data_IF_110541198335
#
_entry.id   IF_110541198335
#
_cell.length_a   1.000
_cell.length_b   1.000
_cell.length_c   1.000
_cell.angle_alpha   90.00
_cell.angle_beta   90.00
_cell.angle_gamma   90.00
#
_symmetry.space_group_name_H-M   'P 1'
#
loop_
_entity.id
_entity.type
_entity.pdbx_description
1 polymer ?
#
# COMPACT_ATOMS: atom_id res chain seq x y z
N UNK A 1 -43.14 82.61 -57.95
CA UNK A 1 -42.02 82.82 -57.39
C UNK A 1 -40.88 81.35 -57.32
N UNK A 2 -39.94 81.16 -58.43
CA UNK A 2 -38.04 80.98 -58.01
C UNK A 2 -38.09 80.84 -57.09
N UNK A 3 -36.97 79.95 -56.49
CA UNK A 3 -36.26 78.98 -57.82
C UNK A 3 -35.82 77.66 -56.80
N UNK A 4 -35.13 77.04 -58.12
CA UNK A 4 -33.99 76.45 -58.40
C UNK A 4 -33.64 75.71 -56.54
N UNK A 5 -32.31 74.93 -56.80
CA UNK A 5 -31.77 74.00 -57.01
C UNK A 5 -30.40 73.29 -56.53
N UNK A 6 -30.12 72.21 -55.67
CA UNK A 6 -28.64 71.55 -56.15
C UNK A 6 -28.75 69.93 -55.52
N UNK A 7 -28.04 69.14 -56.12
CA UNK A 7 -27.90 67.68 -55.90
C UNK A 7 -26.44 67.76 -55.26
N UNK A 8 -25.80 66.83 -55.10
CA UNK A 8 -26.02 64.69 -55.15
C UNK A 8 -25.28 64.05 -54.02
N UNK A 9 -25.24 62.74 -54.67
CA UNK A 9 -24.25 62.05 -54.19
C UNK A 9 -23.91 61.58 -52.66
N UNK A 10 -23.82 59.98 -52.51
CA UNK A 10 -23.67 58.88 -52.96
C UNK A 10 -23.80 57.40 -52.70
N UNK A 11 -24.37 56.41 -52.98
CA UNK A 11 -23.42 55.05 -53.29
C UNK A 11 -23.13 54.33 -51.87
N UNK A 12 -23.45 53.78 -50.80
CA UNK A 12 -23.64 52.06 -51.56
C UNK A 12 -24.04 51.44 -50.47
N UNK A 13 -24.67 50.16 -51.31
CA UNK A 13 -24.79 48.47 -50.84
C UNK A 13 -25.51 48.19 -49.68
N UNK A 14 -26.96 48.21 -49.58
CA UNK A 14 -26.92 46.68 -48.52
C UNK A 14 -28.22 45.87 -48.91
N UNK A 15 -28.00 45.46 -50.23
CA UNK A 15 -28.46 44.36 -50.36
C UNK A 15 -28.30 42.88 -49.10
N UNK A 16 -29.01 42.36 -48.69
CA UNK A 16 -29.09 40.68 -48.71
C UNK A 16 -28.03 39.87 -48.59
N UNK A 17 -27.72 39.24 -47.43
CA UNK A 17 -27.56 37.96 -47.37
C UNK A 17 -27.69 37.28 -45.88
N UNK A 18 -29.28 36.75 -45.88
CA UNK A 18 -29.10 35.67 -45.21
C UNK A 18 -28.08 34.41 -45.50
N UNK A 19 -27.43 33.87 -44.52
CA UNK A 19 -26.65 32.76 -44.36
C UNK A 19 -25.49 33.39 -43.70
N UNK A 20 -25.63 33.31 -42.86
CA UNK A 20 -24.08 32.92 -42.16
C UNK A 20 -24.01 33.83 -40.28
N UNK A 21 -25.26 32.65 -39.88
CA UNK A 21 -25.25 32.86 -38.42
C UNK A 21 -25.76 31.46 -37.37
N UNK A 22 -25.02 30.28 -38.02
CA UNK A 22 -25.24 28.94 -37.43
C UNK A 22 -23.76 28.31 -36.89
N UNK A 23 -22.77 29.42 -37.01
CA UNK A 23 -21.39 29.08 -36.73
C UNK A 23 -20.68 29.75 -35.21
N UNK A 24 -21.86 30.50 -34.54
CA UNK A 24 -21.46 30.93 -33.18
C UNK A 24 -22.28 30.50 -31.72
N UNK A 25 -22.58 29.36 -32.43
CA UNK A 25 -23.37 29.07 -31.46
C UNK A 25 -23.10 27.13 -30.89
N UNK A 26 -21.89 26.85 -31.78
CA UNK A 26 -21.30 25.58 -31.70
C UNK A 26 -19.96 25.45 -30.61
N UNK A 27 -19.44 26.64 -30.26
CA UNK A 27 -18.45 26.81 -29.68
C UNK A 27 -18.28 27.16 -28.43
N UNK A 28 -19.59 26.74 -27.68
CA UNK A 28 -19.75 26.87 -25.98
C UNK A 28 -20.15 25.36 -25.20
N UNK A 29 -19.69 24.75 -25.95
CA UNK A 29 -19.45 23.20 -25.33
C UNK A 29 -18.33 22.72 -25.37
N UNK A 30 -17.64 23.89 -24.43
CA UNK A 30 -15.78 23.78 -24.09
C UNK A 30 -15.95 22.67 -22.95
N UNK A 31 -16.41 21.28 -22.92
CA UNK A 31 -15.44 20.52 -22.41
C UNK A 31 -15.28 20.48 -20.95
N UNK A 32 -16.22 21.15 -19.75
CA UNK A 32 -15.53 21.43 -18.18
C UNK A 32 -15.69 19.76 -17.89
N UNK A 33 -15.00 18.78 -18.63
CA UNK A 33 -14.28 17.68 -17.93
C UNK A 33 -13.54 18.33 -16.64
N UNK A 34 -14.27 18.65 -15.29
CA UNK A 34 -13.18 18.91 -14.43
C UNK A 34 -12.92 17.76 -14.21
N UNK A 35 -11.81 17.32 -14.29
CA UNK A 35 -10.97 16.42 -13.69
C UNK A 35 -11.46 15.58 -12.54
N UNK A 36 -11.72 14.10 -12.94
CA UNK A 36 -11.33 13.15 -11.68
C UNK A 36 -9.96 13.42 -11.97
N UNK A 37 -10.08 14.23 -10.42
CA UNK A 37 -8.95 14.29 -9.59
C UNK A 37 -8.35 12.91 -9.62
N UNK A 38 -6.92 12.88 -9.47
CA UNK A 38 -6.09 11.53 -8.98
C UNK A 38 -6.98 11.67 -7.69
N UNK A 39 -8.08 10.42 -7.65
CA UNK A 39 -7.68 10.20 -5.96
C UNK A 39 -6.76 9.77 -5.58
N UNK A 40 -6.54 10.45 -4.66
CA UNK A 40 -5.26 10.86 -3.77
C UNK A 40 -5.26 9.52 -3.08
N UNK A 41 -4.48 8.37 -3.09
CA UNK A 41 -4.55 6.75 -3.05
C UNK A 41 -3.19 6.89 -1.88
N UNK A 42 -3.72 6.58 -0.90
CA UNK A 42 -2.56 6.62 0.39
C UNK A 42 -2.49 5.65 1.33
N UNK A 43 -2.72 3.98 0.88
CA UNK A 43 -2.52 2.78 1.69
C UNK A 43 -3.36 1.57 0.82
N UNK A 44 -2.22 0.58 1.46
CA UNK A 44 -2.86 -0.45 1.16
C UNK A 44 -2.10 -1.64 2.38
N UNK A 45 -2.87 -2.61 2.87
CA UNK A 45 -2.09 -3.73 3.93
C UNK A 45 -0.83 -4.25 3.17
N UNK A 46 0.21 -3.92 3.90
CA UNK A 46 1.40 -3.97 3.66
C UNK A 46 1.95 -5.59 3.90
N UNK A 47 1.21 -5.88 4.94
CA UNK A 47 1.59 -7.30 5.85
C UNK A 47 0.55 -7.97 6.79
N UNK A 48 -0.15 -9.12 6.44
CA UNK A 48 0.22 -10.27 5.20
C UNK A 48 -0.03 -9.14 4.14
N UNK A 49 0.34 -9.00 2.98
CA UNK A 49 0.57 -8.11 1.94
C UNK A 49 -0.99 -7.91 1.16
N UNK A 50 -1.82 -7.29 1.10
CA UNK A 50 -2.79 -7.49 0.18
C UNK A 50 -2.37 -7.79 -1.19
N UNK A 51 -3.35 -8.07 -1.91
CA UNK A 51 -3.55 -8.66 -3.29
C UNK A 51 -2.43 -7.51 -4.37
N UNK A 52 -3.12 -7.00 -4.64
CA UNK A 52 -2.81 -5.57 -5.43
C UNK A 52 -1.22 -4.94 -5.02
N UNK A 53 -1.17 -4.93 -3.62
CA UNK A 53 0.29 -4.48 -3.24
C UNK A 53 1.13 -5.75 -3.63
N UNK A 54 1.21 -7.16 -2.81
CA UNK A 54 1.95 -7.95 -2.69
C UNK A 54 2.04 -7.76 -5.01
N UNK A 55 1.09 -7.73 -5.61
CA UNK A 55 1.81 -8.17 -6.89
C UNK A 55 2.41 -7.11 -7.28
N UNK A 56 1.97 -5.79 -6.86
CA UNK A 56 3.31 -4.96 -7.23
C UNK A 56 4.50 -4.75 -6.73
N UNK A 57 4.54 -5.02 -5.75
CA UNK A 57 5.96 -5.28 -5.12
C UNK A 57 6.81 -6.59 -5.17
N UNK A 58 5.98 -7.66 -5.86
CA UNK A 58 6.82 -8.76 -6.29
C UNK A 58 6.89 -8.71 -7.85
N UNK A 59 6.34 -8.20 -8.60
CA UNK A 59 6.68 -8.01 -9.68
C UNK A 59 6.50 -6.18 -10.57
N UNK A 60 7.09 -5.17 -9.83
CA UNK A 60 7.45 -3.71 -9.94
C UNK A 60 7.28 -3.70 -11.51
N UNK A 61 8.05 -4.63 -12.66
CA UNK A 61 8.47 -4.56 -13.80
C UNK A 61 7.24 -5.08 -14.81
N UNK A 62 5.79 -5.35 -14.38
CA UNK A 62 4.96 -5.67 -15.07
C UNK A 62 4.62 -7.17 -15.10
N UNK A 63 3.88 -7.45 -16.10
CA UNK A 63 3.56 -8.99 -16.45
C UNK A 63 5.33 -10.22 -17.38
N UNK A 64 5.40 -10.58 -16.83
CA UNK A 64 5.79 -11.50 -17.33
C UNK A 64 6.13 -13.12 -17.66
N UNK A 65 6.64 -13.94 -18.42
CA UNK A 65 6.52 -14.95 -18.72
C UNK A 65 7.35 -16.17 -17.92
N UNK A 66 7.59 -15.77 -17.05
CA UNK A 66 8.20 -16.08 -15.38
C UNK A 66 6.85 -15.89 -14.29
N UNK A 67 6.34 -14.75 -14.43
CA UNK A 67 5.13 -14.20 -13.72
C UNK A 67 3.90 -14.93 -13.92
N UNK A 68 3.80 -15.87 -15.09
CA UNK A 68 2.64 -16.64 -15.58
C UNK A 68 2.97 -18.01 -15.17
N UNK A 69 4.22 -18.13 -15.10
CA UNK A 69 4.13 -19.69 -14.26
C UNK A 69 4.33 -19.75 -12.81
N UNK A 70 4.85 -18.54 -12.39
CA UNK A 70 5.27 -18.52 -10.68
C UNK A 70 4.37 -18.12 -9.83
N UNK A 71 3.40 -16.90 -10.67
CA UNK A 71 2.66 -16.19 -10.00
C UNK A 71 1.09 -15.93 -11.07
N UNK A 72 0.57 -16.70 -11.11
CA UNK A 72 -0.68 -17.03 -12.12
C UNK A 72 -1.60 -16.05 -12.22
N UNK A 73 -2.13 -15.57 -10.34
CA UNK A 73 -2.65 -14.70 -10.08
C UNK A 73 -2.60 -12.75 -10.10
N UNK A 74 -1.18 -13.31 -9.88
CA UNK A 74 -0.69 -11.15 -10.26
C UNK A 74 -0.90 -11.59 -12.18
N UNK A 75 -0.25 -12.13 -12.54
CA UNK A 75 -0.53 -12.71 -14.05
C UNK A 75 -1.16 -12.25 -15.03
N UNK A 76 -2.74 -12.62 -14.24
CA UNK A 76 -3.77 -12.45 -15.10
C UNK A 76 -4.50 -11.16 -14.58
N UNK A 77 -4.27 -10.55 -12.92
CA UNK A 77 -4.21 -8.86 -12.77
C UNK A 77 -3.90 -8.07 -13.55
N UNK A 78 -2.13 -8.51 -14.06
CA UNK A 78 -1.34 -7.53 -14.24
C UNK A 78 -1.77 -7.08 -16.05
N UNK A 79 -2.21 -8.57 -16.60
CA UNK A 79 -3.25 -8.53 -17.93
C UNK A 79 -4.24 -7.76 -18.28
N UNK A 80 -5.12 -7.97 -17.13
CA UNK A 80 -6.34 -7.41 -17.33
C UNK A 80 -6.04 -6.24 -16.76
N UNK A 81 -5.88 -5.65 -15.66
CA UNK A 81 -5.54 -3.75 -15.88
C UNK A 81 -4.08 -3.63 -14.43
N UNK A 82 -2.83 -3.22 -15.60
CA UNK A 82 -1.59 -2.19 -15.15
C UNK A 82 -1.84 -1.81 -13.89
N UNK A 83 -2.96 -0.72 -14.32
CA UNK A 83 -2.75 0.03 -13.44
C UNK A 83 -3.79 -0.02 -11.90
N UNK A 84 -4.32 -1.44 -11.23
CA UNK A 84 -4.36 -2.06 -10.18
C UNK A 84 -3.28 -2.06 -9.22
N UNK A 85 -2.26 -2.05 -10.05
CA UNK A 85 -0.80 -2.73 -9.52
C UNK A 85 -0.23 -0.82 -9.08
N UNK A 86 -0.18 -0.45 -10.51
CA UNK A 86 0.70 1.16 -10.04
C UNK A 86 -0.38 1.90 -9.52
N UNK A 87 -1.90 2.02 -8.92
CA UNK A 87 -2.20 2.62 -7.70
C UNK A 87 -2.84 1.26 -6.81
N UNK A 88 -2.00 0.57 -6.15
CA UNK A 88 -1.84 -0.70 -5.18
C UNK A 88 -2.39 0.93 -3.96
N UNK A 89 -1.78 1.70 -3.51
CA UNK A 89 -2.57 2.54 -2.68
C UNK A 89 -3.77 3.19 -2.69
N UNK A 90 -4.89 2.85 -3.70
CA UNK A 90 -5.81 3.38 -4.25
C UNK A 90 -6.62 3.10 -4.14
N UNK A 91 -7.08 1.80 -3.42
CA UNK A 91 -8.16 0.82 -3.73
C UNK A 91 -9.33 1.10 -2.43
N UNK A 92 -10.04 2.24 -2.82
CA UNK A 92 -11.09 3.00 -1.89
C UNK A 92 -12.40 3.32 -2.87
N UNK A 93 -13.04 3.39 -1.64
CA UNK A 93 -14.77 4.19 -2.09
C UNK A 93 -14.89 5.43 -0.96
N UNK A 94 -15.10 6.47 -1.68
CA UNK A 94 -15.88 7.78 -1.25
C UNK A 94 -16.96 7.77 -0.67
N UNK A 95 -17.77 8.02 0.49
CA UNK A 95 -18.79 8.15 0.70
C UNK A 95 -19.27 6.86 1.05
N UNK A 96 -21.03 6.54 1.38
CA UNK A 96 -21.63 5.77 2.03
C UNK A 96 -21.27 5.12 3.49
N UNK A 97 -20.71 6.09 4.02
CA UNK A 97 -20.55 6.12 5.46
C UNK A 97 -19.94 4.57 6.30
N UNK A 98 -20.74 3.91 6.99
CA UNK A 98 -20.25 2.71 7.55
C UNK A 98 -20.82 1.41 7.23
N UNK A 99 -21.78 1.52 6.39
CA UNK A 99 -22.76 0.27 5.56
C UNK A 99 -21.56 -0.11 4.36
N UNK A 100 -20.83 -0.90 4.82
CA UNK A 100 -20.18 -1.99 3.78
C UNK A 100 -20.30 -2.74 3.46
N UNK A 101 -21.31 -3.35 3.80
CA UNK A 101 -22.09 -4.31 3.18
C UNK A 101 -22.84 -3.97 1.93
N UNK A 102 -23.68 -3.03 1.64
CA UNK A 102 -24.42 -2.16 1.09
C UNK A 102 -23.39 -1.51 -0.25
N UNK A 103 -22.02 -1.03 0.22
CA UNK A 103 -21.12 -0.89 -0.64
C UNK A 103 -20.35 -1.46 -1.73
N UNK A 104 -20.72 -2.80 -0.79
CA UNK A 104 -19.57 -3.66 -1.87
C UNK A 104 -19.98 -5.13 -1.42
N UNK A 105 -20.53 -5.14 -2.72
CA UNK A 105 -21.83 -6.67 -3.31
C UNK A 105 -20.88 -8.02 -3.12
N UNK A 106 -21.07 -9.01 -2.75
CA UNK A 106 -20.84 -10.33 -2.71
C UNK A 106 -19.64 -10.70 -3.82
N UNK A 107 -19.00 -11.24 -3.63
CA UNK A 107 -18.24 -11.89 -4.94
C UNK A 107 -17.64 -10.31 -5.34
N UNK A 108 -17.45 -9.32 -4.87
CA UNK A 108 -16.70 -7.63 -5.23
C UNK A 108 -15.81 -7.33 -4.12
N UNK A 109 -15.62 -8.10 -2.95
CA UNK A 109 -14.96 -7.59 -1.44
C UNK A 109 -13.78 -7.24 -2.17
N UNK A 110 -12.85 -8.08 -3.27
CA UNK A 110 -11.22 -7.48 -3.07
C UNK A 110 -11.81 -6.27 -4.46
N UNK A 111 -12.67 -5.92 -4.74
CA UNK A 111 -12.36 -4.82 -5.83
C UNK A 111 -13.01 -4.00 -5.23
N UNK A 112 -13.31 -4.23 -3.87
CA UNK A 112 -13.91 -2.76 -2.96
C UNK A 112 -15.26 -2.53 -3.88
N UNK A 113 -16.57 -3.26 -3.86
CA UNK A 113 -17.47 -3.28 -5.20
C UNK A 113 -17.35 -2.53 -6.62
N UNK A 114 -16.41 -3.40 -7.08
CA UNK A 114 -15.79 -2.84 -8.58
C UNK A 114 -15.98 -1.21 -8.67
N UNK A 115 -14.84 -0.71 -7.52
CA UNK A 115 -14.29 0.77 -7.59
C UNK A 115 -13.57 1.43 -8.68
N UNK A 116 -13.59 2.22 -8.77
CA UNK A 116 -12.96 3.14 -10.38
C UNK A 116 -13.38 2.43 -11.31
N UNK A 117 -14.55 2.25 -11.71
CA UNK A 117 -14.81 1.27 -13.15
C UNK A 117 -14.39 -0.21 -13.18
N UNK A 118 -14.21 -0.54 -11.60
CA UNK A 118 -13.78 -1.92 -11.87
C UNK A 118 -12.22 -2.03 -12.13
N UNK A 119 -11.30 -1.28 -12.01
CA UNK A 119 -9.89 -1.23 -11.94
C UNK A 119 -9.49 -2.54 -11.30
N UNK A 120 -9.75 -3.03 -10.11
CA UNK A 120 -9.58 -3.76 -9.19
C UNK A 120 -10.19 -4.85 -9.31
N UNK A 121 -11.05 -5.18 -10.32
CA UNK A 121 -11.71 -6.49 -10.24
C UNK A 121 -11.39 -7.92 -10.53
N UNK A 122 -9.69 -7.96 -10.87
CA UNK A 122 -8.93 -8.94 -11.00
C UNK A 122 -8.68 -9.47 -9.96
N UNK A 123 -8.65 -8.42 -8.76
CA UNK A 123 -8.41 -9.12 -7.12
C UNK A 123 -9.34 -9.86 -6.53
N UNK A 124 -11.07 -9.80 -7.74
CA UNK A 124 -12.03 -10.89 -6.87
C UNK A 124 -11.94 -11.96 -7.42
N UNK A 125 -11.15 -12.44 -8.72
CA UNK A 125 -10.97 -13.74 -9.07
C UNK A 125 -10.65 -15.01 -8.34
N UNK A 126 -11.67 -16.10 -7.71
CA UNK A 126 -11.06 -17.02 -7.06
C UNK A 126 -9.72 -17.55 -7.87
N UNK A 127 -8.42 -18.06 -6.84
CA UNK A 127 -7.45 -19.00 -7.54
C UNK A 127 -6.90 -19.31 -6.18
N UNK A 128 -5.09 -19.74 -7.23
CA UNK A 128 -3.81 -19.64 -6.19
C UNK A 128 -3.09 -18.52 -5.90
N UNK A 129 -3.43 -17.66 -5.25
CA UNK A 129 -3.04 -16.55 -5.05
C UNK A 129 -1.68 -16.63 -3.87
N UNK A 130 -0.92 -15.90 -3.74
CA UNK A 130 0.36 -16.12 -3.11
C UNK A 130 -0.05 -15.92 -2.16
N UNK A 131 -0.04 -16.81 -1.14
CA UNK A 131 -0.53 -16.86 0.87
C UNK A 131 0.81 -17.11 1.05
N UNK A 132 1.00 -16.22 1.89
CA UNK A 132 2.43 -16.39 3.21
C UNK A 132 1.84 -17.10 4.49
N UNK A 133 2.74 -18.14 4.76
CA UNK A 133 2.66 -18.54 5.98
C UNK A 133 2.47 -17.61 7.50
N UNK A 134 1.11 -17.36 8.33
CA UNK A 134 1.01 -17.07 9.30
C UNK A 134 0.10 -17.58 10.38
N UNK A 135 0.92 -17.75 11.55
CA UNK A 135 0.35 -18.18 12.67
C UNK A 135 -1.26 -17.94 13.15
N UNK A 136 -2.28 -18.51 13.79
CA UNK A 136 -3.62 -18.03 13.82
C UNK A 136 -3.96 -16.19 14.86
N UNK A 137 -2.85 -16.33 15.42
CA UNK A 137 -2.56 -14.73 16.19
C UNK A 137 -1.41 -14.19 15.18
N UNK A 138 -1.41 -12.87 15.00
CA UNK A 138 -0.71 -12.16 14.20
C UNK A 138 -1.05 -10.60 14.28
N UNK A 139 0.13 -9.95 13.66
CA UNK A 139 -0.49 -8.51 13.67
C UNK A 139 -0.37 -7.66 12.39
N UNK A 140 -1.57 -7.55 11.81
CA UNK A 140 -1.44 -7.03 10.64
C UNK A 140 -1.10 -5.89 10.12
N UNK A 141 -0.35 -5.04 9.35
CA UNK A 141 0.25 -3.76 9.13
C UNK A 141 -0.30 -3.09 8.24
N UNK A 142 -0.70 -1.67 8.17
CA UNK A 142 -0.77 -1.22 6.92
C UNK A 142 -0.44 -0.06 6.55
N UNK A 143 0.06 0.30 5.22
CA UNK A 143 1.06 1.02 4.39
C UNK A 143 -0.07 2.15 3.80
N UNK A 144 0.08 3.18 5.60
CA UNK A 144 -0.97 4.67 5.13
C UNK A 144 0.85 6.03 5.06
N UNK A 145 0.39 5.79 3.48
CA UNK A 145 1.73 6.76 2.87
C UNK A 145 1.64 8.18 3.19
N UNK A 146 -0.12 8.73 3.67
CA UNK A 146 0.02 10.46 3.81
C UNK A 146 -0.93 10.52 5.26
N UNK A 147 -0.63 9.62 6.19
CA UNK A 147 -0.47 9.51 7.75
C UNK A 147 -2.04 9.71 7.81
N UNK A 148 -3.18 9.50 7.14
CA UNK A 148 -4.53 9.74 7.56
C UNK A 148 -5.26 9.35 9.16
N UNK A 149 -4.25 8.42 9.86
CA UNK A 149 -5.39 7.81 10.60
C UNK A 149 -6.03 6.73 10.20
N UNK A 150 -7.07 6.49 11.32
CA UNK A 150 -8.09 5.69 10.97
C UNK A 150 -9.20 6.31 12.08
N UNK A 151 -10.74 6.20 11.57
CA UNK A 151 -11.49 5.87 12.32
C UNK A 151 -11.59 4.93 13.19
N UNK A 152 -11.69 3.63 11.94
CA UNK A 152 -11.65 2.39 12.93
C UNK A 152 -10.51 1.88 11.61
N UNK A 153 -10.06 0.53 11.53
CA UNK A 153 -9.72 -0.86 11.09
C UNK A 153 -10.80 -2.33 11.34
N UNK A 154 -10.76 -2.95 10.68
CA UNK A 154 -11.57 -4.27 10.51
C UNK A 154 -11.14 -4.81 9.60
N UNK A 155 -10.65 -6.24 10.46
CA UNK A 155 -10.33 -7.16 9.51
C UNK A 155 -11.04 -8.38 10.14
N UNK A 156 -11.77 -8.89 9.01
CA UNK A 156 -11.83 -10.12 8.84
C UNK A 156 -11.60 -11.56 8.53
N UNK A 157 -11.44 -12.42 8.29
CA UNK A 157 -11.09 -14.37 7.84
C UNK A 157 -11.82 -14.93 7.69
N UNK A 158 -11.87 -15.00 6.52
CA UNK A 158 -12.67 -16.37 6.06
C UNK A 158 -12.84 -17.43 6.95
N UNK A 159 -13.93 -18.24 7.33
CA UNK A 159 -14.57 -19.19 7.99
C UNK A 159 -13.51 -20.55 7.72
N UNK A 160 -13.05 -21.42 8.75
CA UNK A 160 -12.33 -22.70 8.15
C UNK A 160 -14.05 -23.76 7.55
N UNK A 161 -12.94 -24.11 5.75
CA UNK A 161 -13.65 -24.71 5.13
C UNK A 161 -14.37 -24.57 4.00
N UNK A 162 -13.84 -22.93 3.79
CA UNK A 162 -14.01 -21.83 2.46
C UNK A 162 -12.60 -22.24 1.94
N UNK A 163 -12.72 -22.13 0.48
CA UNK A 163 -11.64 -22.68 -0.40
C UNK A 163 -11.31 -21.51 -1.32
N UNK A 164 -10.02 -20.68 -1.04
CA UNK A 164 -10.10 -19.07 -2.11
C UNK A 164 -9.85 -19.48 -3.33
N UNK A 165 -9.37 -21.01 -3.29
CA UNK A 165 -8.86 -21.56 -4.98
C UNK A 165 -10.26 -21.29 -5.81
N UNK A 166 -11.16 -21.40 -5.40
CA UNK A 166 -12.38 -22.02 -6.31
C UNK A 166 -14.01 -21.29 -5.93
N UNK A 167 -13.99 -20.56 -5.04
CA UNK A 167 -14.65 -19.94 -4.62
C UNK A 167 -14.64 -18.08 -4.56
N UNK A 168 -15.79 -17.12 -4.88
CA UNK A 168 -15.64 -16.24 -4.76
C UNK A 168 -16.12 -15.68 -3.30
N UNK A 169 -15.43 -14.49 -2.56
CA UNK A 169 -15.86 -13.91 -1.22
C UNK A 169 -16.96 -13.79 -1.57
N UNK A 170 -17.17 -14.23 -0.37
CA UNK A 170 -19.20 -13.02 0.41
C UNK A 170 -18.78 -13.14 1.54
N UNK A 171 -19.83 -11.76 2.09
CA UNK A 171 -20.02 -11.41 3.33
C UNK A 171 -20.40 -12.75 4.42
N UNK A 172 -20.68 -13.82 3.82
CA UNK A 172 -21.38 -15.04 4.99
C UNK A 172 -20.13 -15.38 5.17
N UNK A 173 -19.21 -15.65 4.39
CA UNK A 173 -17.99 -16.74 4.32
C UNK A 173 -17.10 -15.91 5.54
N UNK A 174 -17.42 -14.75 6.42
CA UNK A 174 -16.43 -14.04 6.89
C UNK A 174 -16.55 -13.72 8.52
N UNK A 175 -15.65 -13.76 9.11
CA UNK A 175 -15.88 -13.71 10.74
C UNK A 175 -15.17 -12.47 11.45
N UNK A 176 -15.53 -11.52 11.73
CA UNK A 176 -14.40 -10.48 12.45
C UNK A 176 -13.72 -10.72 13.17
N UNK A 177 -11.91 -10.92 13.03
CA UNK A 177 -11.02 -11.08 13.65
C UNK A 177 -10.19 -10.39 14.14
N UNK A 178 -10.38 -8.76 14.15
CA UNK A 178 -9.71 -8.13 14.08
C UNK A 178 -10.18 -6.69 14.36
N UNK A 179 -10.36 -6.08 15.21
CA UNK A 179 -10.93 -4.74 15.31
C UNK A 179 -9.90 -3.47 15.89
N UNK A 180 -9.76 -2.23 15.83
CA UNK A 180 -9.17 -1.18 16.37
C UNK A 180 -10.23 0.11 16.51
N UNK A 181 -9.59 0.56 17.59
CA UNK A 181 -10.71 1.93 18.14
C UNK A 181 -10.15 3.09 17.01
N UNK A 182 -10.34 4.21 17.04
CA UNK A 182 -9.69 5.58 16.43
C UNK A 182 -8.24 5.55 16.37
N UNK A 183 -7.76 5.78 15.71
CA UNK A 183 -5.72 5.55 15.76
C UNK A 183 -5.76 7.00 15.07
N UNK A 184 -4.91 8.02 15.90
CA UNK A 184 -4.43 9.43 15.14
C UNK A 184 -3.87 9.60 14.17
N UNK A 185 -4.30 10.54 13.22
CA UNK A 185 -3.24 10.62 11.94
C UNK A 185 -1.85 11.05 12.35
N UNK A 186 -1.00 9.96 11.26
CA UNK A 186 0.99 10.41 11.88
C UNK A 186 1.01 8.86 12.66
N UNK A 187 -0.01 8.15 12.86
CA UNK A 187 0.46 6.92 13.20
C UNK A 187 0.63 5.79 12.60
N UNK A 188 1.37 4.64 13.05
CA UNK A 188 1.38 3.43 12.41
C UNK A 188 0.08 2.49 12.95
N UNK A 189 -0.89 1.88 12.10
CA UNK A 189 -1.71 1.27 11.78
C UNK A 189 -2.08 -0.36 11.86
N UNK A 190 -0.90 -0.84 12.66
CA UNK A 190 -0.75 -2.19 13.23
C UNK A 190 -2.55 -2.85 14.19
N UNK A 191 -2.64 -3.64 13.23
CA UNK A 191 -4.13 -4.40 14.06
C UNK A 191 -3.80 -5.70 14.23
N UNK A 192 -4.38 -6.09 15.64
CA UNK A 192 -4.45 -7.43 16.14
C UNK A 192 -4.82 -8.21 15.33
N UNK A 193 -4.71 -9.85 15.02
CA UNK A 193 -5.51 -10.09 14.63
C UNK A 193 -5.82 -11.93 15.25
N UNK A 194 -6.95 -12.26 15.90
CA UNK A 194 -6.81 -13.52 16.08
C UNK A 194 -8.06 -13.99 15.63
N UNK A 195 -7.60 -15.52 14.93
CA UNK A 195 -7.98 -15.84 14.31
C UNK A 195 -8.19 -17.64 14.49
N UNK A 196 -8.52 -18.05 15.45
CA UNK A 196 -8.42 -19.03 16.16
C UNK A 196 -9.52 -20.29 15.41
N UNK A 197 -9.04 -21.57 15.12
CA UNK A 197 -9.72 -22.74 14.47
C UNK A 197 -9.27 -22.52 13.11
N UNK A 198 -8.48 -21.78 12.52
CA UNK A 198 -8.28 -21.40 11.04
C UNK A 198 -6.74 -22.19 10.69
N UNK A 199 -7.15 -23.25 9.63
CA UNK A 199 -5.67 -23.67 9.16
C UNK A 199 -5.15 -24.31 7.43
N UNK A 200 -4.29 -23.85 6.49
CA UNK A 200 -4.43 -23.77 5.19
C UNK A 200 -4.96 -22.45 4.72
N UNK A 201 -5.06 -22.51 3.84
CA UNK A 201 -5.16 -21.21 2.60
C UNK A 201 -6.52 -20.27 3.19
N UNK A 202 -6.53 -18.87 3.52
CA UNK A 202 -7.88 -18.17 3.95
C UNK A 202 -7.36 -16.70 3.46
N UNK A 203 -8.34 -16.14 3.45
CA UNK A 203 -8.15 -14.83 2.70
C UNK A 203 -9.05 -13.77 3.76
N UNK A 204 -7.84 -13.04 4.37
CA UNK A 204 -8.45 -11.65 4.97
C UNK A 204 -8.63 -10.82 4.49
N UNK A 205 -10.22 -9.59 4.76
CA UNK A 205 -10.72 -9.16 3.92
C UNK A 205 -10.30 -7.48 5.19
N UNK A 206 -9.62 -6.57 4.77
CA UNK A 206 -9.88 -5.44 5.72
C UNK A 206 -10.39 -4.39 5.45
N UNK A 207 -11.01 -3.77 6.50
CA UNK A 207 -11.72 -2.40 5.93
C UNK A 207 -10.52 -1.30 6.96
N UNK A 208 -10.61 -0.36 5.89
CA UNK A 208 -9.84 0.98 6.80
C UNK A 208 -10.61 2.10 6.20
N UNK A 209 -11.32 2.67 7.54
CA UNK A 209 -12.32 3.62 7.56
C UNK A 209 -11.32 5.09 7.52
N UNK A 210 -10.60 5.57 6.52
CA UNK A 210 -9.67 7.00 7.12
C UNK A 210 -10.27 7.98 7.89
N UNK A 211 -9.84 8.76 9.07
CA UNK A 211 -10.24 10.00 9.60
C UNK A 211 -10.30 10.99 8.58
N UNK A 212 -9.26 11.95 7.85
CA UNK A 212 -9.53 12.95 6.80
C UNK A 212 -11.06 13.10 6.27
N UNK A 213 -11.96 11.93 6.08
CA UNK A 213 -12.76 12.34 4.89
C UNK A 213 -14.08 10.81 5.51
N UNK A 214 -14.63 10.84 4.78
CA UNK A 214 -15.68 9.92 4.37
C UNK A 214 -15.24 8.54 3.49
N UNK A 215 -13.93 7.85 3.40
CA UNK A 215 -13.41 7.36 2.76
C UNK A 215 -12.99 6.16 3.32
N UNK A 216 -13.50 4.71 2.58
CA UNK A 216 -13.03 3.55 3.47
C UNK A 216 -12.21 2.74 2.00
N UNK A 217 -10.87 1.91 2.57
CA UNK A 217 -10.44 1.32 1.91
C UNK A 217 -10.62 -0.44 2.38
N UNK A 218 -10.36 -1.01 1.29
CA UNK A 218 -10.50 -2.19 1.27
C UNK A 218 -9.76 -3.36 0.52
N UNK A 219 -9.49 -4.14 0.91
CA UNK A 219 -7.95 -5.11 1.06
C UNK A 219 -8.28 -6.52 1.30
N UNK A 220 -8.08 -7.53 0.26
CA UNK A 220 -7.87 -8.67 0.65
C UNK A 220 -6.33 -9.32 0.82
N UNK A 221 -6.00 -10.01 1.52
CA UNK A 221 -4.31 -10.91 1.72
C UNK A 221 -4.83 -11.70 1.76
N UNK A 222 -4.13 -12.97 0.61
CA UNK A 222 -4.33 -14.40 1.52
C UNK A 222 -2.91 -14.68 2.58
N UNK A 223 -3.19 -15.41 3.34
CA UNK A 223 -2.52 -16.37 4.56
C UNK A 223 -3.03 -17.64 4.43
N UNK A 224 -1.78 -18.39 4.44
CA UNK A 224 -1.51 -19.85 5.02
C UNK A 224 -1.62 -20.05 6.91
N UNK A 225 -2.71 -20.12 7.47
CA UNK A 225 -2.69 -20.33 8.80
C UNK A 225 -1.61 -21.65 9.41
N UNK A 226 -0.89 -21.91 9.91
CA UNK A 226 -0.46 -22.92 10.01
C UNK A 226 -0.19 -23.49 11.50
N UNK A 227 -1.15 -23.21 12.40
CA UNK A 227 -1.30 -23.69 13.51
C UNK A 227 -2.42 -23.96 14.56
N UNK A 228 -4.03 -23.47 13.39
CA UNK A 228 -5.00 -23.99 14.06
C UNK A 228 -5.67 -23.47 15.51
N UNK A 229 -4.89 -22.29 15.98
CA UNK A 229 -4.63 -21.75 16.90
C UNK A 229 -5.06 -23.20 18.27
N UNK A 230 -4.24 -24.22 17.97
CA UNK A 230 -3.86 -24.93 19.23
C UNK A 230 -2.82 -24.93 19.81
N UNK A 231 -2.59 -23.74 20.41
CA UNK A 231 -1.66 -23.23 21.20
C UNK A 231 -2.33 -23.92 22.53
N UNK A 232 -0.98 -24.59 23.95
CA UNK A 232 -1.65 -25.13 25.07
C UNK A 232 -2.76 -24.57 25.35
N UNK A 233 -4.02 -25.13 25.89
CA UNK A 233 -4.85 -24.75 26.94
C UNK A 233 -3.81 -24.81 28.81
N UNK A 234 -3.35 -23.54 28.69
CA UNK A 234 -3.05 -22.95 29.89
C UNK A 234 -4.35 -22.38 30.60
N UNK A 235 -4.33 -23.19 31.52
CA UNK A 235 -5.78 -23.33 32.45
C UNK A 235 -5.51 -21.70 32.92
N UNK A 236 -6.57 -21.09 33.55
CA UNK A 236 -6.26 -19.60 34.50
C UNK A 236 -5.81 -19.99 35.84
N UNK A 237 -4.20 -19.63 36.05
CA UNK A 237 -4.30 -19.14 37.07
C UNK A 237 -3.21 -18.04 36.76
N UNK A 238 -4.03 -17.16 36.88
CA UNK A 238 -3.30 -15.38 37.13
C UNK A 238 -2.47 -15.63 37.74
N UNK A 239 -0.72 -15.42 37.70
CA UNK A 239 -0.31 -14.22 37.97
C UNK A 239 -0.50 -13.29 36.95
N UNK A 240 -0.29 -11.96 37.26
CA UNK A 240 -0.01 -10.65 36.48
C UNK A 240 1.12 -10.50 36.14
N UNK A 241 1.54 -10.98 34.70
CA UNK A 241 3.01 -11.12 34.08
C UNK A 241 2.51 -9.69 33.18
N UNK A 242 3.10 -8.56 33.56
CA UNK A 242 3.13 -7.35 32.75
C UNK A 242 4.24 -7.94 31.91
N UNK A 243 3.62 -7.81 30.67
CA UNK A 243 4.20 -7.91 29.16
C UNK A 243 4.96 -6.70 28.87
N UNK A 244 5.98 -6.29 29.63
CA UNK A 244 6.69 -4.94 29.48
C UNK A 244 7.21 -5.46 27.70
N UNK A 245 6.47 -4.72 26.64
CA UNK A 245 6.87 -4.01 25.75
C UNK A 245 8.34 -3.13 25.77
N UNK A 246 9.33 -3.46 25.95
CA UNK A 246 10.73 -3.25 25.48
C UNK A 246 11.01 -2.46 24.48
N UNK A 247 10.42 -1.47 24.32
CA UNK A 247 10.87 -0.79 23.21
C UNK A 247 12.43 -0.67 23.60
N UNK A 248 12.89 -0.95 23.33
CA UNK A 248 14.55 -1.34 23.37
C UNK A 248 14.90 -0.11 22.15
N UNK A 249 15.46 1.45 22.84
CA UNK A 249 15.79 1.89 22.01
C UNK A 249 17.41 2.35 21.75
N UNK A 250 18.20 1.10 21.13
CA UNK A 250 19.45 1.00 20.85
C UNK A 250 19.53 1.82 19.57
N UNK A 251 19.91 3.32 19.70
CA UNK A 251 20.58 3.82 18.22
C UNK A 251 21.94 3.72 17.99
N UNK A 252 22.34 2.69 16.73
CA UNK A 252 24.15 2.92 16.97
C UNK A 252 24.15 3.94 15.59
N UNK A 253 24.90 4.91 15.77
CA UNK A 253 25.18 6.30 14.79
C UNK A 253 26.97 5.54 14.43
N UNK A 254 26.41 5.59 12.92
CA UNK A 254 27.42 5.05 11.99
C UNK A 254 28.45 6.59 11.88
N UNK A 255 29.74 6.83 12.08
CA UNK A 255 30.76 7.35 11.99
C UNK A 255 30.20 8.47 10.85
N UNK A 256 30.45 9.69 10.63
CA UNK A 256 30.19 10.40 9.65
C UNK A 256 30.80 11.19 8.31
N UNK A 257 32.06 10.48 8.17
CA UNK A 257 33.08 10.13 7.38
C UNK A 257 33.01 9.65 5.89
N UNK A 258 31.40 9.91 5.37
CA UNK A 258 31.34 9.61 4.09
C UNK A 258 29.54 10.34 3.53
N UNK A 259 29.91 10.99 3.31
CA UNK A 259 28.53 11.67 2.97
C UNK A 259 27.10 11.89 3.31
N UNK A 260 27.00 11.09 3.96
CA UNK A 260 26.04 10.08 4.70
C UNK A 260 26.06 9.30 5.99
N UNK A 261 24.88 9.24 6.82
CA UNK A 261 24.76 8.26 7.91
C UNK A 261 23.46 7.43 7.80
N UNK A 262 23.63 6.58 8.53
CA UNK A 262 23.18 5.46 8.80
C UNK A 262 22.39 4.65 10.13
N UNK A 263 21.28 4.83 10.65
CA UNK A 263 20.92 4.32 12.22
C UNK A 263 19.82 3.15 11.79
N UNK A 264 20.17 1.97 12.67
CA UNK A 264 19.32 0.91 12.69
C UNK A 264 18.50 0.97 13.59
N UNK A 265 17.39 0.61 13.49
CA UNK A 265 16.27 0.70 15.07
C UNK A 265 15.64 -0.83 14.77
N UNK A 266 15.64 -1.62 15.82
CA UNK A 266 14.67 -2.72 16.15
C UNK A 266 13.46 -1.92 16.29
N UNK A 267 12.44 -2.08 15.31
CA UNK A 267 10.78 -2.10 15.38
C UNK A 267 10.18 -3.20 16.03
N UNK A 268 10.60 -3.84 16.04
CA UNK A 268 9.78 -5.59 16.83
C UNK A 268 10.74 -6.55 16.66
N UNK A 269 10.76 -7.47 17.79
CA UNK A 269 11.43 -8.94 18.06
C UNK A 269 10.54 -9.85 18.42
N UNK A 270 10.71 -11.17 18.00
CA UNK A 270 10.27 -12.30 18.51
C UNK A 270 10.80 -13.50 18.67
N UNK A 271 10.08 -14.80 18.73
CA UNK A 271 11.16 -15.77 19.11
C UNK A 271 11.60 -16.45 17.47
N UNK A 272 13.01 -16.44 17.47
CA UNK A 272 13.70 -16.49 16.31
C UNK A 272 13.69 -15.22 15.23
N UNK A 273 13.01 -14.23 15.37
CA UNK A 273 13.38 -13.42 14.17
C UNK A 273 13.27 -12.15 14.82
N UNK A 274 13.51 -10.91 13.69
CA UNK A 274 12.81 -9.53 13.94
C UNK A 274 12.82 -7.97 12.50
N UNK A 275 11.94 -7.31 12.78
CA UNK A 275 12.22 -6.53 12.27
C UNK A 275 13.29 -5.23 11.96
N UNK A 276 13.60 -4.80 11.32
CA UNK A 276 14.46 -3.70 11.58
C UNK A 276 14.06 -2.68 10.38
N UNK A 277 14.44 -0.87 10.97
CA UNK A 277 14.52 -0.20 10.08
C UNK A 277 15.78 0.66 10.07
N UNK A 278 16.46 0.87 8.99
CA UNK A 278 17.66 1.67 9.04
C UNK A 278 17.43 2.99 8.04
N UNK A 279 17.79 4.21 9.04
CA UNK A 279 17.44 5.50 8.78
C UNK A 279 18.57 5.57 7.96
N UNK A 280 18.78 6.39 6.54
CA UNK A 280 19.31 7.14 5.70
C UNK A 280 19.51 8.57 6.01
N UNK A 281 20.68 8.76 6.71
CA UNK A 281 21.00 10.62 6.23
C UNK A 281 22.09 10.83 5.47
N UNK A 282 21.50 12.17 4.75
CA UNK A 282 22.52 12.58 3.59
C UNK A 282 23.05 14.10 4.66
N UNK A 283 24.43 13.93 4.67
CA UNK A 283 25.30 14.92 5.62
C UNK A 283 24.79 16.12 4.53
N UNK A 284 26.69 17.06 4.87
CA UNK A 284 25.95 18.77 4.74
C UNK A 284 25.81 18.72 3.45
N UNK A 285 26.12 18.03 2.16
CA UNK A 285 25.28 17.55 0.67
C UNK A 285 24.79 17.24 0.45
N UNK A 286 23.81 17.86 -0.87
CA UNK A 286 22.74 16.54 -1.57
C UNK A 286 24.06 15.12 -1.96
N UNK A 287 23.10 14.18 -2.08
CA UNK A 287 23.38 13.06 -2.62
C UNK A 287 22.53 12.13 -3.59
N UNK A 288 23.41 11.91 -4.73
CA UNK A 288 22.15 10.96 -5.72
C UNK A 288 21.57 9.41 -5.76
N UNK A 289 22.37 8.96 -4.62
CA UNK A 289 22.62 7.63 -3.87
C UNK A 289 23.40 7.20 -2.55
N UNK A 290 23.05 6.20 -2.33
CA UNK A 290 23.48 5.75 -0.64
C UNK A 290 23.71 3.93 -0.62
N UNK A 291 24.58 4.10 -0.24
CA UNK A 291 25.04 2.21 0.30
C UNK A 291 25.21 2.47 1.40
N UNK A 292 24.45 1.27 2.30
CA UNK A 292 24.95 1.09 4.07
C UNK A 292 25.26 -0.43 3.91
N UNK A 293 26.49 -0.59 4.55
CA UNK A 293 26.89 -2.16 4.87
C UNK A 293 27.05 -2.15 6.05
N UNK A 294 26.50 -3.42 6.71
CA UNK A 294 27.16 -3.68 8.39
C UNK A 294 27.08 -5.30 8.05
N UNK A 295 27.74 -6.40 9.10
CA UNK A 295 27.71 -7.17 9.34
C UNK A 295 26.91 -7.94 10.61
N UNK A 296 26.46 -8.40 10.35
CA UNK A 296 25.60 -9.77 11.37
C UNK A 296 26.75 -10.27 12.32
N UNK A 297 26.18 -10.14 13.73
CA UNK A 297 27.26 -10.68 14.53
C UNK A 297 26.87 -12.47 15.18
N UNK A 298 25.60 -12.95 15.20
CA UNK A 298 24.71 -14.10 16.04
C UNK A 298 24.64 -14.82 15.13
N UNK A 299 24.41 -14.59 13.29
CA UNK A 299 23.80 -15.92 12.58
C UNK A 299 22.86 -15.76 12.16
N UNK A 300 22.63 -13.84 12.19
CA UNK A 300 21.45 -13.20 11.43
C UNK A 300 20.73 -13.25 9.91
N UNK A 301 20.03 -13.57 9.39
CA UNK A 301 19.93 -13.63 7.95
C UNK A 301 18.99 -12.82 7.97
N UNK A 302 19.18 -11.67 7.01
CA UNK A 302 18.16 -11.15 5.48
C UNK A 302 16.74 -12.09 4.72
N UNK A 303 15.32 -12.09 5.81
CA UNK A 303 14.20 -12.90 4.98
C UNK A 303 13.41 -12.20 4.06
N UNK A 304 13.33 -11.02 4.30
CA UNK A 304 12.87 -10.18 3.65
C UNK A 304 13.08 -8.47 3.64
N UNK A 305 13.67 -7.77 2.53
CA UNK A 305 13.88 -6.43 2.17
C UNK A 305 13.14 -5.55 1.89
N UNK A 306 12.53 -4.23 2.17
CA UNK A 306 11.91 -2.74 0.91
C UNK A 306 12.63 -2.05 1.55
N UNK A 307 12.55 -1.10 0.06
CA UNK A 307 13.13 0.44 -0.23
C UNK A 307 14.78 0.23 -0.01
N UNK A 308 15.05 -0.90 -0.68
CA UNK A 308 16.24 -1.13 -0.44
C UNK A 308 16.84 -2.35 -1.36
N UNK A 309 18.16 -2.37 -2.51
CA UNK A 309 18.36 -3.69 -3.10
C UNK A 309 19.36 -4.48 -1.90
N UNK A 310 19.11 -5.30 -1.43
CA UNK A 310 19.93 -5.93 -0.23
C UNK A 310 20.92 -6.67 -0.81
N UNK A 311 22.21 -7.14 -0.63
CA UNK A 311 22.54 -8.63 -1.17
C UNK A 311 23.41 -8.93 0.42
N UNK A 312 23.27 -10.28 0.58
CA UNK A 312 24.28 -10.73 1.27
C UNK A 312 25.48 -12.04 0.84
N UNK A 313 26.67 -11.27 1.67
CA UNK A 313 27.91 -12.13 1.48
C UNK A 313 28.66 -12.77 2.74
N UNK A 314 27.97 -14.07 2.97
CA UNK A 314 28.50 -14.11 4.76
C UNK A 314 27.57 -13.71 5.09
N UNK A 315 28.28 -13.10 6.36
CA UNK A 315 27.40 -12.01 7.34
C UNK A 315 27.69 -10.89 7.27
N UNK A 316 27.77 -10.67 6.06
CA UNK A 316 28.35 -8.95 5.77
C UNK A 316 26.94 -8.53 4.45
N UNK A 317 26.16 -7.41 5.03
CA UNK A 317 24.89 -7.17 4.15
C UNK A 317 25.95 -5.63 3.25
N UNK A 318 24.87 -6.00 2.40
CA UNK A 318 24.94 -4.07 1.61
C UNK A 318 23.53 -3.95 1.07
N UNK A 319 23.08 -3.00 1.45
CA UNK A 319 21.77 -2.44 1.20
C UNK A 319 22.09 -0.83 0.54
N UNK A 320 21.63 -1.19 -0.88
CA UNK A 320 21.97 0.15 -1.78
C UNK A 320 19.93 0.93 -2.03
N UNK A 321 20.26 1.89 -2.33
CA UNK A 321 19.12 3.07 -2.95
C UNK A 321 18.34 2.35 -3.95
N UNK A 322 16.83 2.06 -4.08
CA UNK A 322 16.26 1.66 -5.10
C UNK A 322 15.82 3.12 -6.11
N UNK A 323 15.38 3.19 -7.39
CA UNK A 323 15.19 4.24 -7.85
C UNK A 323 14.87 5.95 -7.59
N UNK A 324 13.59 5.30 -6.59
CA UNK A 324 12.68 6.52 -6.08
C UNK A 324 13.29 7.12 -4.62
N UNK A 325 14.30 6.99 -4.32
CA UNK A 325 14.91 6.87 -2.47
C UNK A 325 16.44 7.30 -3.03
N UNK A 326 17.01 7.47 -3.59
CA UNK A 326 18.58 7.62 -3.87
C UNK A 326 19.16 8.99 -3.39
N UNK A 327 18.32 9.91 -4.62
CA UNK A 327 18.63 10.98 -4.39
C UNK A 327 17.81 11.67 -2.51
N UNK A 328 18.75 12.43 -2.08
CA UNK A 328 18.48 13.16 -0.76
C UNK A 328 19.12 14.69 -0.97
N UNK A 329 18.39 15.81 -0.44
CA UNK A 329 18.81 16.95 -0.01
C UNK A 329 19.82 16.80 1.44
N UNK A 330 20.86 17.68 1.21
CA UNK A 330 21.29 18.21 2.10
C UNK A 330 20.45 17.69 3.68
N UNK A 331 21.62 16.97 5.01
CA UNK A 331 20.29 16.80 5.94
C UNK A 331 19.19 16.25 5.56
N UNK A 332 18.69 15.61 4.89
CA UNK A 332 17.18 15.24 4.38
C UNK A 332 17.68 13.45 5.08
N UNK A 333 16.41 12.87 4.98
CA UNK A 333 16.65 11.71 5.34
C UNK A 333 15.53 10.74 4.37
N UNK A 334 15.99 9.17 4.03
CA UNK A 334 15.20 8.26 3.68
C UNK A 334 14.97 7.03 4.76
N UNK A 335 14.56 6.21 5.04
CA UNK A 335 14.53 4.90 5.04
C UNK A 335 13.83 3.51 4.59
N UNK A 336 14.92 2.43 5.12
CA UNK A 336 14.26 0.93 4.01
C UNK A 336 14.52 0.32 5.75
N UNK A 337 14.02 -1.15 5.18
CA UNK A 337 13.62 -2.10 6.24
C UNK A 337 13.87 -3.40 6.21
N UNK A 338 13.72 -4.75 6.72
CA UNK A 338 13.95 -5.76 6.48
C UNK A 338 13.31 -6.89 8.00
N UNK A 339 12.94 -7.62 7.32
CA UNK A 339 12.97 -8.82 8.62
C UNK A 339 13.72 -9.58 8.37
N UNK A 340 14.49 -10.05 9.91
CA UNK A 340 15.58 -10.99 9.50
C UNK A 340 15.23 -12.36 10.64
N UNK A 341 15.50 -13.26 10.46
CA UNK A 341 15.80 -14.28 11.44
C UNK A 341 16.96 -14.49 12.14
N UNK A 342 16.73 -14.96 13.58
CA UNK A 342 17.57 -14.61 14.43
C UNK A 342 17.42 -13.42 15.57
N UNK A 343 18.12 -13.72 16.54
CA UNK A 343 18.25 -12.34 17.78
C UNK A 343 18.48 -11.61 17.04
N UNK A 344 18.36 -10.63 17.54
CA UNK A 344 18.45 -8.83 16.92
C UNK A 344 19.72 -8.32 17.35
N UNK A 345 20.79 -8.67 16.81
CA UNK A 345 22.02 -8.00 17.13
C UNK A 345 22.09 -6.13 17.12
N UNK A 346 23.13 -5.45 17.68
CA UNK A 346 23.61 -4.29 17.32
C UNK A 346 24.44 -3.68 16.45
N UNK A 347 24.38 -4.13 15.20
CA UNK A 347 25.51 -3.90 14.47
C UNK A 347 26.31 -2.44 14.24
N UNK A 348 27.55 -2.34 13.68
CA UNK A 348 27.97 -0.62 13.57
C UNK A 348 27.56 -0.61 11.96
N UNK A 349 27.01 0.29 11.66
CA UNK A 349 26.46 0.60 9.88
C UNK A 349 27.62 1.63 9.53
N UNK A 350 27.50 1.59 8.47
CA UNK A 350 28.53 2.15 7.47
C UNK A 350 27.53 2.94 6.24
N UNK A 351 27.87 4.30 6.01
CA UNK A 351 27.14 4.56 4.75
C UNK A 351 28.00 5.00 3.83
N UNK A 352 27.80 4.85 2.77
CA UNK A 352 28.39 5.29 1.68
C UNK A 352 27.71 6.38 0.79
N UNK A 353 28.26 7.20 -0.18
CA UNK A 353 27.18 7.93 -1.45
C UNK A 353 27.80 7.51 -2.59
N UNK A 354 27.03 8.00 -3.32
CA UNK A 354 27.20 6.71 -4.48
C UNK A 354 26.51 8.24 -6.11
#
# INVERSE_FOLDING_TARGET
>A
MKTDASRPANTTVWRAAAVLGACLTLLTTLLVVLGAGSASAHGAVSDPPSRHYGCYHRWPNGPSQQMATEDPMCYQAWQADPSAMYNWNGLLRDGGGSDHQAAVPDGTLCSGGLTFNGRYAAMDKPGAWIAPNRPSRFTLNLNDTSSHGADYIRVYSTKQGFDPKTRALRWSDLDLVGQTGRIPTGTRTPVEVNAPGRTGHHVLFTVWKASHADQSYYACSDVNFTDGGTGPTTTTTTPTTTTTTTTTTTTTTGNPSAGCSATLRIASQWSGGFQAEVRVTAGTTAITGWAVNWTFGNGERIDSSWSAAVTTSGSTISARNVAYNGSLGAGTSTSFGFVASGTAGTPTLTCTTS
#
